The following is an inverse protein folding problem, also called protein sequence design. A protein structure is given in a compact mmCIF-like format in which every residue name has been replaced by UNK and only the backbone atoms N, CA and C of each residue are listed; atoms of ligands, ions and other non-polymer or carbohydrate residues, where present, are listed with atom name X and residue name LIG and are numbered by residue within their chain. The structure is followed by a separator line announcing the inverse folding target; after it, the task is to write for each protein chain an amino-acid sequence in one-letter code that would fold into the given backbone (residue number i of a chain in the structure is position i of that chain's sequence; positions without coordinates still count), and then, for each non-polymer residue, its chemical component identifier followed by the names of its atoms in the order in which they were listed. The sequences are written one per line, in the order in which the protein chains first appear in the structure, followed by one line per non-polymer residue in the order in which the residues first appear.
data_IF_288350146872
#
_entry.id   IF_288350146872
#
_cell.length_a   1.000
_cell.length_b   1.000
_cell.length_c   1.000
_cell.angle_alpha   90.00
_cell.angle_beta   90.00
_cell.angle_gamma   90.00
#
_symmetry.space_group_name_H-M   'P 1'
#
loop_
_entity.id
_entity.type
_entity.pdbx_description
1 polymer ?
#
# COMPACT_ATOMS: atom_id res chain seq x y z
N UNK A 1 2.97 -28.43 38.14
CA UNK A 1 3.57 -28.15 36.62
C UNK A 1 2.27 -27.06 35.89
N UNK A 2 2.53 -26.24 35.24
CA UNK A 2 1.67 -25.86 34.33
C UNK A 2 2.03 -26.44 32.77
N UNK A 3 0.33 -26.61 32.31
CA UNK A 3 0.46 -27.45 31.52
C UNK A 3 1.02 -26.55 30.25
N UNK A 4 1.78 -27.38 29.38
CA UNK A 4 2.00 -26.70 27.99
C UNK A 4 0.53 -26.19 27.34
N UNK A 5 0.66 -24.75 26.87
CA UNK A 5 -0.12 -24.26 26.13
C UNK A 5 -0.40 -25.52 25.14
N UNK A 6 -1.66 -25.45 24.05
CA UNK A 6 -1.92 -25.85 22.87
C UNK A 6 -1.09 -25.17 22.02
N UNK A 7 -0.62 -25.91 20.73
CA UNK A 7 -0.10 -24.71 19.76
C UNK A 7 -0.98 -24.54 18.38
N UNK A 8 -1.25 -23.59 18.81
CA UNK A 8 -2.16 -22.96 17.14
C UNK A 8 -1.70 -22.39 16.16
N UNK A 9 -1.86 -23.65 14.88
CA UNK A 9 -0.98 -23.07 13.28
C UNK A 9 -1.28 -22.01 13.14
N UNK A 10 -2.31 -21.80 13.10
CA UNK A 10 -3.29 -20.71 12.69
C UNK A 10 -2.54 -19.14 12.89
N UNK A 11 -2.56 -18.88 14.55
CA UNK A 11 -1.97 -17.98 15.03
C UNK A 11 -1.02 -18.37 15.70
N UNK A 12 0.59 -18.68 15.30
CA UNK A 12 1.42 -18.90 16.18
C UNK A 12 1.84 -18.42 17.74
N UNK A 13 1.56 -16.98 17.35
CA UNK A 13 2.15 -16.35 18.70
C UNK A 13 0.97 -15.40 19.29
N UNK A 14 -0.04 -15.89 18.83
CA UNK A 14 -1.18 -15.46 19.30
C UNK A 14 -1.37 -13.55 19.15
N UNK A 15 -1.49 -13.44 18.06
CA UNK A 15 -1.35 -12.55 17.76
C UNK A 15 -2.94 -11.29 17.76
N UNK A 16 -4.39 -12.49 18.14
CA UNK A 16 -4.97 -11.92 18.24
C UNK A 16 -5.50 -11.57 19.58
N UNK A 17 -4.40 -12.00 20.45
CA UNK A 17 -4.80 -11.92 21.88
C UNK A 17 -3.79 -10.28 22.47
N UNK A 18 -2.92 -9.69 21.22
CA UNK A 18 -2.48 -8.66 21.23
C UNK A 18 -3.32 -7.39 20.95
N UNK A 19 -3.93 -7.53 20.34
CA UNK A 19 -4.89 -6.62 19.72
C UNK A 19 -6.01 -6.34 20.67
N UNK A 20 -6.50 -4.64 20.74
CA UNK A 20 -7.23 -3.94 21.56
C UNK A 20 -9.19 -4.76 21.08
N UNK A 21 -10.17 -4.61 21.48
CA UNK A 21 -11.44 -4.83 20.98
C UNK A 21 -11.27 -3.36 19.87
N UNK A 22 -11.22 -2.80 19.52
CA UNK A 22 -11.34 -1.75 18.51
C UNK A 22 -10.70 -2.36 17.22
N UNK A 23 -9.04 -2.55 17.45
CA UNK A 23 -8.56 -3.09 16.78
C UNK A 23 -9.06 -4.78 15.78
N UNK A 24 -9.59 -5.36 16.96
CA UNK A 24 -10.12 -6.53 16.24
C UNK A 24 -11.58 -6.33 15.45
N UNK A 25 -12.45 -5.43 16.11
CA UNK A 25 -13.64 -5.00 15.61
C UNK A 25 -12.99 -4.48 13.96
N UNK A 26 -12.17 -3.46 13.93
CA UNK A 26 -11.85 -2.74 12.32
C UNK A 26 -11.36 -4.07 12.08
N UNK A 27 -10.37 -5.15 12.15
CA UNK A 27 -9.96 -6.27 11.48
C UNK A 27 -10.96 -7.22 11.12
N UNK A 28 -11.76 -7.45 11.45
CA UNK A 28 -13.41 -8.62 11.48
C UNK A 28 -14.04 -7.66 10.46
N UNK A 29 -14.36 -6.23 10.53
CA UNK A 29 -15.18 -5.70 9.62
C UNK A 29 -14.04 -5.87 8.09
N UNK A 30 -13.15 -5.21 7.97
CA UNK A 30 -12.17 -5.31 6.95
C UNK A 30 -12.11 -6.46 6.44
N UNK A 31 -12.05 -7.36 7.19
CA UNK A 31 -12.59 -9.10 6.82
C UNK A 31 -13.33 -9.62 6.10
N UNK A 32 -14.16 -9.45 6.69
CA UNK A 32 -16.28 -9.41 6.32
C UNK A 32 -15.78 -8.64 4.59
N UNK A 33 -15.98 -7.79 4.77
CA UNK A 33 -16.27 -7.12 3.54
C UNK A 33 -15.17 -7.50 2.30
N UNK A 34 -13.54 -8.03 2.78
CA UNK A 34 -12.46 -8.26 1.98
C UNK A 34 -13.03 -9.69 1.37
N UNK A 35 -13.71 -10.70 2.09
CA UNK A 35 -14.11 -12.14 1.65
C UNK A 35 -15.54 -11.73 0.88
N UNK A 36 -16.41 -10.91 1.38
CA UNK A 36 -17.95 -11.14 0.57
C UNK A 36 -18.17 -10.39 -0.31
N UNK A 37 -17.47 -9.23 -0.23
CA UNK A 37 -17.32 -7.63 -1.43
C UNK A 37 -16.06 -7.92 -2.46
N UNK A 38 -15.11 -8.52 -1.79
CA UNK A 38 -13.51 -8.07 -2.99
C UNK A 38 -13.50 -9.37 -3.95
N UNK A 39 -13.38 -10.06 -2.63
CA UNK A 39 -12.82 -11.60 -3.25
C UNK A 39 -13.80 -11.84 -4.03
N UNK A 40 -15.67 -11.89 -4.28
CA UNK A 40 -15.83 -12.27 -5.65
C UNK A 40 -15.48 -11.70 -7.56
N UNK A 41 -15.25 -10.10 -7.06
CA UNK A 41 -15.08 -9.18 -8.27
C UNK A 41 -13.35 -9.93 -8.71
N UNK A 42 -12.58 -10.17 -8.09
CA UNK A 42 -10.91 -10.01 -8.14
C UNK A 42 -10.58 -11.33 -9.15
N UNK A 43 -10.95 -12.37 -9.77
CA UNK A 43 -10.67 -12.76 -10.79
C UNK A 43 -10.97 -12.05 -12.19
N UNK A 44 -12.35 -11.86 -12.48
CA UNK A 44 -12.85 -10.87 -13.43
C UNK A 44 -12.28 -9.72 -13.92
N UNK A 45 -11.47 -8.55 -12.66
CA UNK A 45 -11.30 -7.53 -12.40
C UNK A 45 -9.76 -7.72 -13.01
N UNK A 46 -9.08 -8.69 -12.45
CA UNK A 46 -7.41 -8.99 -12.74
C UNK A 46 -7.42 -9.25 -14.19
N UNK A 47 -8.31 -10.68 -14.72
CA UNK A 47 -8.54 -10.81 -16.01
C UNK A 47 -8.58 -9.35 -17.12
N UNK A 48 -9.39 -8.72 -16.85
CA UNK A 48 -9.87 -7.46 -17.70
C UNK A 48 -9.27 -6.10 -17.45
N UNK A 49 -8.20 -6.11 -16.56
CA UNK A 49 -7.67 -5.07 -16.08
C UNK A 49 -8.75 -3.74 -15.35
N UNK A 50 -9.81 -4.28 -14.63
CA UNK A 50 -10.77 -3.21 -14.65
C UNK A 50 -10.46 -3.52 -13.06
N UNK A 51 -10.91 -1.73 -12.67
CA UNK A 51 -10.80 -1.26 -11.38
C UNK A 51 -12.22 -0.77 -11.42
N UNK A 52 -13.21 -1.25 -10.13
CA UNK A 52 -14.17 -1.06 -10.19
C UNK A 52 -14.48 -0.03 -9.24
N UNK A 53 -14.44 1.54 -9.27
CA UNK A 53 -14.60 3.05 -8.83
C UNK A 53 -15.14 3.35 -7.30
N UNK A 54 -16.47 1.70 -7.28
CA UNK A 54 -17.28 1.94 -6.08
C UNK A 54 -16.95 1.63 -4.94
N UNK A 55 -15.65 0.64 -4.89
CA UNK A 55 -15.28 0.12 -3.94
C UNK A 55 -14.72 1.02 -3.15
N UNK A 56 -14.22 2.73 -3.38
CA UNK A 56 -14.02 3.65 -2.32
C UNK A 56 -15.41 4.02 -1.65
N UNK A 57 -16.31 4.31 -2.13
CA UNK A 57 -17.40 4.14 -1.54
C UNK A 57 -17.76 3.32 -0.93
N UNK A 58 -17.68 2.14 -1.05
CA UNK A 58 -17.86 1.26 -0.02
C UNK A 58 -16.89 0.75 1.15
N UNK A 59 -15.66 0.80 0.73
CA UNK A 59 -14.67 1.20 1.96
C UNK A 59 -14.71 2.47 2.95
N UNK A 60 -15.36 3.73 2.13
CA UNK A 60 -15.89 4.84 3.12
C UNK A 60 -16.44 4.54 3.66
N UNK A 61 -17.80 3.90 3.15
CA UNK A 61 -18.85 3.33 4.42
C UNK A 61 -18.45 2.86 5.76
N UNK A 62 -17.69 2.12 5.39
CA UNK A 62 -17.08 1.35 6.39
C UNK A 62 -16.16 1.95 7.17
N UNK A 63 -15.51 2.93 6.94
CA UNK A 63 -14.64 3.46 7.96
C UNK A 63 -13.09 3.29 7.49
N UNK A 64 -12.96 2.20 6.25
CA UNK A 64 -11.67 1.77 6.38
C UNK A 64 -10.68 2.89 5.11
N UNK A 65 -11.17 4.15 4.76
CA UNK A 65 -10.25 5.06 4.35
C UNK A 65 -9.79 6.11 5.49
N UNK A 66 -8.57 5.83 5.34
CA UNK A 66 -7.92 6.90 6.37
C UNK A 66 -8.11 6.75 7.48
N UNK A 67 -7.99 5.43 8.26
CA UNK A 67 -8.61 5.53 8.79
C UNK A 67 -7.41 5.91 10.30
N UNK A 68 -6.26 6.35 10.03
CA UNK A 68 -5.77 7.70 10.91
C UNK A 68 -5.86 9.16 10.73
N UNK A 69 -6.87 9.44 10.58
CA UNK A 69 -7.27 10.56 10.06
C UNK A 69 -8.20 10.86 11.39
N UNK A 70 -8.31 12.12 11.97
CA UNK A 70 -9.47 12.18 13.34
C UNK A 70 -10.46 12.44 12.62
N UNK A 71 -11.42 12.19 13.62
CA UNK A 71 -13.48 12.06 13.37
C UNK A 71 -13.24 13.22 12.66
N UNK A 72 -12.89 14.44 13.43
CA UNK A 72 -13.16 16.05 12.90
C UNK A 72 -12.88 16.00 11.41
N UNK A 73 -12.09 15.29 10.95
CA UNK A 73 -11.87 15.71 9.09
C UNK A 73 -12.40 14.02 8.90
N UNK A 74 -13.74 13.89 9.03
CA UNK A 74 -14.26 12.52 8.56
C UNK A 74 -13.71 11.41 8.45
N UNK A 75 -12.06 10.78 9.45
CA UNK A 75 -11.76 9.93 9.78
C UNK A 75 -12.33 9.17 10.85
N UNK A 76 -11.65 7.88 11.12
CA UNK A 76 -11.88 6.91 12.30
C UNK A 76 -10.99 7.20 13.13
N UNK A 77 -10.26 8.22 13.10
CA UNK A 77 -9.07 8.29 14.40
C UNK A 77 -8.44 7.22 15.03
N UNK A 78 -8.83 5.90 14.65
CA UNK A 78 -7.68 4.98 14.55
C UNK A 78 -6.17 4.88 14.55
N UNK A 79 -5.55 4.04 15.33
CA UNK A 79 -4.13 3.69 14.87
C UNK A 79 -3.79 3.44 14.38
N UNK A 80 -2.32 3.31 13.77
CA UNK A 80 -1.49 2.39 12.64
C UNK A 80 -1.70 0.88 13.13
N UNK A 81 -1.95 0.37 13.48
CA UNK A 81 -1.88 -1.11 14.11
C UNK A 81 -3.35 -1.28 13.28
N UNK A 82 -4.52 -0.37 13.26
CA UNK A 82 -5.57 -0.92 13.00
C UNK A 82 -5.29 -0.65 11.47
N UNK A 83 -4.73 0.45 10.75
CA UNK A 83 -4.90 0.79 9.69
C UNK A 83 -3.78 -0.84 9.15
N UNK A 84 -3.21 -1.29 9.69
CA UNK A 84 -2.02 -2.04 8.78
C UNK A 84 -3.14 -3.76 8.82
N UNK A 85 -3.76 -3.77 9.92
CA UNK A 85 -4.82 -4.66 9.77
C UNK A 85 -5.55 -4.79 8.99
N UNK A 86 -6.43 -3.41 8.45
CA UNK A 86 -7.06 -3.25 7.21
C UNK A 86 -6.39 -3.68 5.88
N UNK A 87 -5.18 -3.12 5.87
CA UNK A 87 -4.60 -3.24 4.72
C UNK A 87 -3.72 -5.13 4.96
N UNK A 88 -4.05 -5.55 5.91
CA UNK A 88 -3.81 -7.19 5.79
C UNK A 88 -4.94 -8.14 5.20
N UNK A 89 -6.15 -7.43 5.56
CA UNK A 89 -7.41 -8.12 5.05
C UNK A 89 -7.55 -7.97 3.65
N UNK A 90 -7.42 -6.97 3.21
CA UNK A 90 -7.44 -6.20 1.32
C UNK A 90 -6.89 -6.83 1.06
N UNK A 91 -5.27 -7.00 1.46
CA UNK A 91 -4.44 -7.63 0.20
C UNK A 91 -4.46 -8.87 0.49
N UNK A 92 -4.72 -9.94 1.55
CA UNK A 92 -5.53 -10.96 1.81
C UNK A 92 -6.15 -11.73 0.11
N UNK A 93 -7.21 -10.40 -0.43
CA UNK A 93 -7.75 -10.68 -1.63
C UNK A 93 -6.55 -10.07 -3.10
N UNK A 94 -5.83 -9.02 -3.29
CA UNK A 94 -5.17 -8.13 -3.50
C UNK A 94 -4.60 -7.18 -3.86
N UNK A 95 -3.21 -7.05 -3.87
CA UNK A 95 -2.17 -6.08 -3.86
C UNK A 95 -2.73 -5.08 -4.48
N UNK A 96 -3.45 -4.83 -5.59
CA UNK A 96 -4.26 -3.98 -6.10
C UNK A 96 -5.14 -2.97 -5.16
N UNK A 97 -5.93 -3.80 -4.90
CA UNK A 97 -7.17 -3.20 -3.85
C UNK A 97 -6.73 -2.62 -2.74
N UNK A 98 -5.22 -3.20 -2.53
CA UNK A 98 -4.54 -2.76 -1.22
C UNK A 98 -4.00 -1.38 -1.48
N UNK A 99 -3.30 -1.58 -2.60
CA UNK A 99 -2.60 -0.37 -3.27
C UNK A 99 -3.48 0.82 -3.51
N UNK A 100 -4.46 0.92 -3.88
CA UNK A 100 -6.19 1.41 -4.54
C UNK A 100 -5.98 2.38 -2.91
N UNK A 101 -6.49 1.51 -1.50
CA UNK A 101 -6.40 2.21 -0.51
C UNK A 101 -5.24 2.80 -0.08
N UNK A 102 -4.18 2.04 0.10
CA UNK A 102 -3.33 2.68 0.57
C UNK A 102 -3.08 4.25 -0.02
N UNK A 103 -3.12 4.04 -1.59
CA UNK A 103 -2.97 6.01 -1.90
C UNK A 103 -4.11 6.48 -1.30
N UNK A 104 -5.34 6.57 -1.20
CA UNK A 104 -6.02 7.31 -0.89
C UNK A 104 -5.87 7.60 0.42
N UNK A 105 -5.49 6.69 1.54
CA UNK A 105 -5.33 6.83 3.24
C UNK A 105 -3.85 7.82 3.03
N UNK A 106 -3.06 7.00 2.94
CA UNK A 106 -1.50 7.60 3.22
C UNK A 106 -1.21 8.53 2.36
N UNK A 107 -1.18 8.46 0.82
CA UNK A 107 -0.35 9.11 0.32
C UNK A 107 -1.06 10.42 -0.10
N UNK A 108 -2.68 10.66 -0.11
CA UNK A 108 -3.53 11.56 -0.54
C UNK A 108 -3.87 12.27 1.25
N UNK A 109 -4.84 11.23 1.69
CA UNK A 109 -5.71 12.13 2.87
C UNK A 109 -4.42 12.33 4.38
N UNK A 110 -3.29 11.38 4.21
CA UNK A 110 -1.99 11.80 4.85
C UNK A 110 -1.00 13.65 4.62
N UNK A 111 -1.16 13.88 3.54
CA UNK A 111 -0.12 14.85 3.13
C UNK A 111 -0.79 15.77 3.52
N UNK A 112 -2.67 15.69 2.74
CA UNK A 112 -3.15 17.04 3.17
C UNK A 112 -3.54 17.19 5.05
N UNK A 113 -4.01 15.97 5.62
CA UNK A 113 -4.20 16.41 7.22
C UNK A 113 -2.83 17.18 7.85
N UNK A 114 -1.83 16.60 7.29
CA UNK A 114 -0.46 17.08 7.86
C UNK A 114 0.34 18.27 7.33
N UNK A 115 0.26 18.56 6.05
CA UNK A 115 0.86 19.40 5.83
C UNK A 115 -0.26 20.46 5.06
N UNK A 116 -1.04 20.34 5.06
CA UNK A 116 -2.38 21.37 4.48
C UNK A 116 -2.18 22.27 5.39
N UNK A 117 -3.51 23.56 4.97
CA UNK A 117 -4.09 24.32 5.18
C UNK A 117 -5.47 23.58 6.13
N UNK A 118 -6.38 24.54 7.20
CA UNK A 118 -7.22 24.15 7.74
C UNK A 118 -8.35 24.10 6.78
N UNK A 119 -8.67 25.09 5.68
CA UNK A 119 -9.43 25.23 4.51
C UNK A 119 -9.26 24.03 3.80
N UNK A 120 -7.73 23.70 3.34
CA UNK A 120 -7.61 21.98 2.70
C UNK A 120 -8.34 20.89 3.23
N UNK A 121 -7.85 20.89 4.31
CA UNK A 121 -8.34 19.67 5.49
C UNK A 121 -9.54 19.50 5.73
N UNK A 122 -10.92 20.88 5.95
CA UNK A 122 -11.91 20.87 6.05
C UNK A 122 -12.79 20.58 4.34
N UNK A 123 -11.87 21.36 3.32
CA UNK A 123 -12.55 20.17 2.27
C UNK A 123 -12.07 19.58 1.16
N UNK A 124 -11.11 18.65 1.65
CA UNK A 124 -10.77 17.81 0.72
C UNK A 124 -10.87 16.05 1.62
N UNK A 125 -10.76 16.21 2.98
CA UNK A 125 -10.58 15.16 3.75
C UNK A 125 -11.68 14.27 4.37
N UNK A 126 -13.08 14.97 4.33
CA UNK A 126 -13.92 14.46 4.75
C UNK A 126 -14.93 13.68 3.11
N UNK A 127 -14.60 14.34 2.36
CA UNK A 127 -15.34 13.70 0.95
C UNK A 127 -14.24 12.69 0.56
N UNK A 128 -12.83 12.61 0.71
CA UNK A 128 -11.60 11.64 0.67
C UNK A 128 -12.36 10.77 1.62
N UNK A 129 -12.71 10.61 2.96
CA UNK A 129 -12.76 9.58 3.84
C UNK A 129 -14.33 9.04 3.48
N UNK A 130 -14.99 9.75 2.99
CA UNK A 130 -16.46 8.78 2.31
C UNK A 130 -16.37 8.20 1.62
N UNK A 131 -14.66 8.50 0.64
CA UNK A 131 -15.32 8.11 -0.87
C UNK A 131 -15.72 8.69 -1.86
N UNK A 132 -16.22 9.57 -1.51
CA UNK A 132 -16.95 10.59 -2.70
C UNK A 132 -15.90 11.03 -3.74
N UNK A 133 -14.66 11.45 -3.31
CA UNK A 133 -13.59 11.34 -4.12
C UNK A 133 -12.27 10.79 -4.14
N UNK A 134 -11.90 10.30 -5.39
CA UNK A 134 -10.77 9.50 -5.35
C UNK A 134 -9.11 10.32 -5.26
N UNK A 135 -8.44 10.40 -4.88
CA UNK A 135 -7.02 10.86 -4.59
C UNK A 135 -5.84 10.14 -5.37
N UNK A 136 -4.71 10.64 -6.09
CA UNK A 136 -3.46 10.34 -6.62
C UNK A 136 -2.58 11.00 -6.24
N UNK A 137 -1.60 10.50 -6.06
CA UNK A 137 -0.18 10.81 -5.73
C UNK A 137 0.95 10.86 -6.41
N UNK A 138 1.11 12.01 -7.03
CA UNK A 138 2.34 12.79 -8.43
C UNK A 138 3.80 12.54 -7.66
N UNK A 139 4.35 11.49 -7.33
CA UNK A 139 6.29 11.88 -7.20
C UNK A 139 6.76 11.19 -8.57
N UNK A 140 7.19 10.41 -8.50
CA UNK A 140 7.75 9.79 -10.03
C UNK A 140 7.53 9.90 -11.06
N UNK A 141 8.27 10.15 -11.61
CA UNK A 141 8.62 10.88 -12.59
C UNK A 141 9.32 9.60 -14.13
N UNK A 142 8.87 9.30 -15.17
CA UNK A 142 9.74 9.06 -15.99
C UNK A 142 11.73 8.11 -16.52
N UNK A 143 11.54 9.41 -15.85
CA UNK A 143 13.71 9.89 -15.44
C UNK A 143 13.74 9.51 -13.60
N UNK A 144 13.18 9.64 -13.20
CA UNK A 144 13.18 9.85 -11.50
C UNK A 144 11.98 8.84 -10.29
N UNK A 145 12.91 7.82 -10.84
CA UNK A 145 12.31 7.20 -9.79
C UNK A 145 13.21 6.87 -8.45
N UNK A 146 13.95 5.84 -8.35
CA UNK A 146 14.24 5.63 -6.60
C UNK A 146 15.13 7.19 -6.49
N UNK A 147 15.38 7.80 -7.24
CA UNK A 147 16.10 9.31 -6.80
C UNK A 147 15.00 10.82 -7.21
N UNK A 148 13.60 10.39 -6.39
CA UNK A 148 12.84 11.34 -6.53
C UNK A 148 13.39 12.88 -6.51
N UNK A 149 14.27 13.21 -6.12
CA UNK A 149 14.94 14.24 -5.79
C UNK A 149 15.23 15.06 -7.00
N UNK A 150 15.92 14.26 -7.90
CA UNK A 150 16.29 14.60 -10.05
C UNK A 150 14.95 14.84 -10.92
N UNK A 151 13.36 14.99 -9.61
CA UNK A 151 12.74 15.15 -10.53
C UNK A 151 12.47 16.63 -11.32
N UNK A 152 11.82 16.92 -12.53
CA UNK A 152 11.87 17.80 -13.50
C UNK A 152 10.67 18.51 -13.35
N UNK A 153 9.42 18.36 -12.94
CA UNK A 153 8.31 18.83 -12.97
C UNK A 153 8.37 20.15 -11.85
N UNK A 154 7.74 21.08 -12.51
CA UNK A 154 8.44 22.51 -11.79
C UNK A 154 7.08 22.90 -11.51
N UNK A 155 7.10 24.57 -10.53
CA UNK A 155 5.86 25.22 -9.70
C UNK A 155 6.61 26.62 -10.20
N UNK A 156 6.13 27.39 -11.38
CA UNK A 156 6.61 28.70 -11.45
C UNK A 156 5.34 29.56 -10.78
N UNK A 157 5.99 30.35 -9.65
CA UNK A 157 5.56 31.55 -8.99
C UNK A 157 4.81 32.64 -10.31
N UNK A 158 3.33 32.65 -10.46
CA UNK A 158 2.57 33.54 -11.32
C UNK A 158 1.38 34.83 -10.61
N UNK A 159 1.04 35.61 -11.10
CA UNK A 159 0.51 36.31 -10.14
C UNK A 159 -0.66 35.47 -9.67
N UNK A 160 -1.22 36.00 -7.96
CA UNK A 160 -1.99 34.98 -7.54
C UNK A 160 -2.15 33.74 -7.21
N UNK A 161 -0.88 32.82 -7.51
CA UNK A 161 -0.87 31.32 -7.69
C UNK A 161 0.53 31.25 -8.30
N UNK A 162 0.77 29.72 -8.59
CA UNK A 162 1.47 28.93 -9.05
C UNK A 162 0.98 28.22 -10.70
N UNK A 163 1.75 28.17 -11.59
CA UNK A 163 1.97 27.40 -12.88
C UNK A 163 2.67 25.97 -13.01
N UNK A 164 2.09 24.87 -13.11
CA UNK A 164 2.68 23.87 -12.68
C UNK A 164 3.23 22.98 -14.75
N UNK A 165 4.18 22.71 -14.52
CA UNK A 165 4.85 22.04 -15.90
C UNK A 165 5.90 20.72 -15.72
N UNK A 166 5.24 19.52 -15.97
CA UNK A 166 5.63 18.18 -16.43
C UNK A 166 4.84 17.01 -16.47
N UNK A 167 5.31 15.65 -16.40
CA UNK A 167 4.66 14.83 -16.07
C UNK A 167 5.13 13.47 -14.62
N UNK A 168 4.38 12.84 -14.66
CA UNK A 168 4.33 11.65 -13.64
C UNK A 168 3.67 10.64 -14.12
N UNK A 169 4.50 9.19 -13.73
CA UNK A 169 4.25 8.27 -13.94
C UNK A 169 4.42 6.83 -12.65
N UNK A 170 3.72 5.90 -13.26
CA UNK A 170 3.17 5.22 -12.50
C UNK A 170 2.24 5.63 -11.15
N UNK A 171 1.26 6.10 -11.33
CA UNK A 171 0.54 6.99 -10.52
C UNK A 171 -0.90 6.13 -10.48
N UNK A 172 -0.76 5.59 -8.99
CA UNK A 172 -2.50 4.50 -9.13
C UNK A 172 -3.48 5.90 -9.11
N UNK A 173 -4.77 5.16 -9.20
CA UNK A 173 -5.94 5.87 -9.28
C UNK A 173 -5.91 7.12 -10.25
N UNK A 174 -4.74 7.61 -10.97
CA UNK A 174 -5.24 8.88 -11.68
C UNK A 174 -6.14 9.03 -12.60
N UNK A 175 -6.20 7.61 -12.89
CA UNK A 175 -7.19 7.99 -14.72
C UNK A 175 -8.88 8.14 -14.09
N UNK A 176 -8.62 7.95 -12.75
CA UNK A 176 -10.04 8.08 -12.29
C UNK A 176 -10.27 9.06 -10.70
N UNK A 177 -9.28 9.90 -10.75
CA UNK A 177 -8.91 10.32 -9.80
C UNK A 177 -9.79 11.85 -10.00
N UNK A 178 -10.57 12.51 -8.46
CA UNK A 178 -10.45 13.62 -8.09
C UNK A 178 -10.28 14.80 -7.88
N UNK A 179 -8.63 14.33 -7.02
CA UNK A 179 -7.43 15.15 -6.52
C UNK A 179 -6.36 14.83 -6.67
N UNK A 180 -5.55 15.46 -7.05
CA UNK A 180 -3.96 14.88 -7.28
C UNK A 180 -3.57 15.74 -6.33
N UNK A 181 -2.41 14.50 -5.45
CA UNK A 181 -1.10 15.26 -4.73
C UNK A 181 0.11 15.75 -5.36
N UNK A 182 0.95 16.57 -6.12
CA UNK A 182 1.45 16.75 -6.96
C UNK A 182 2.93 17.22 -6.11
N UNK A 183 3.93 16.59 -6.27
CA UNK A 183 5.20 16.77 -6.18
C UNK A 183 6.27 17.86 -6.99
N UNK A 184 6.57 18.99 -7.04
CA UNK A 184 7.38 19.57 -7.82
C UNK A 184 8.31 20.52 -7.19
N UNK A 185 9.28 21.20 -7.92
CA UNK A 185 10.49 22.20 -7.59
C UNK A 185 9.56 23.32 -7.96
N UNK A 186 9.63 24.22 -6.91
CA UNK A 186 9.29 25.39 -6.70
C UNK A 186 10.16 26.59 -7.06
N UNK A 187 9.84 27.32 -7.71
CA UNK A 187 11.10 28.65 -7.97
C UNK A 187 10.85 29.63 -6.92
N UNK A 188 10.24 30.00 -6.55
CA UNK A 188 9.12 30.05 -5.31
C UNK A 188 10.24 30.38 -3.81
N UNK A 189 10.51 29.03 -4.15
CA UNK A 189 11.00 28.44 -2.89
C UNK A 189 12.69 28.03 -3.20
N UNK A 190 13.33 28.79 -4.29
CA UNK A 190 14.69 27.99 -4.52
C UNK A 190 14.95 27.37 -4.87
N UNK A 191 14.31 26.52 -5.70
CA UNK A 191 13.94 25.34 -6.05
C UNK A 191 13.54 24.48 -5.28
N UNK A 192 13.16 24.17 -4.05
CA UNK A 192 12.71 23.52 -3.30
C UNK A 192 11.11 22.69 -3.59
N UNK A 193 10.95 21.34 -3.28
CA UNK A 193 10.22 20.54 -3.42
C UNK A 193 8.86 21.02 -2.94
N UNK A 194 7.91 21.49 -2.99
CA UNK A 194 6.43 21.53 -2.58
C UNK A 194 5.61 20.61 -2.91
N UNK A 195 4.33 20.32 -2.68
CA UNK A 195 3.24 19.52 -2.51
C UNK A 195 2.39 20.65 -2.84
N UNK A 196 1.74 20.15 -3.97
CA UNK A 196 0.28 21.10 -4.37
C UNK A 196 -0.75 20.38 -4.70
N UNK A 197 -2.06 20.48 -4.17
CA UNK A 197 -3.32 19.76 -4.46
C UNK A 197 -4.29 20.51 -6.06
N UNK A 198 -4.29 19.65 -6.77
CA UNK A 198 -4.86 19.91 -8.02
C UNK A 198 -5.96 18.81 -7.93
N UNK A 199 -6.90 19.69 -8.63
CA UNK A 199 -8.77 18.95 -8.92
C UNK A 199 -8.65 18.90 -10.86
N UNK A 200 -9.36 17.67 -10.65
CA UNK A 200 -9.71 17.27 -11.92
C UNK A 200 -10.89 17.87 -12.56
N UNK A 201 -10.31 18.33 -14.39
CA UNK A 201 -10.76 19.30 -14.63
C UNK A 201 -9.89 20.57 -15.37
N UNK A 202 -9.19 20.89 -14.33
CA UNK A 202 -8.00 21.79 -14.63
C UNK A 202 -7.75 22.25 -16.07
N UNK A 203 -7.77 23.20 -16.48
CA UNK A 203 -6.87 23.02 -17.86
C UNK A 203 -5.86 22.90 -17.81
N UNK A 204 -5.13 21.84 -18.94
CA UNK A 204 -3.68 21.84 -19.02
C UNK A 204 -3.40 20.04 -18.19
N UNK A 205 -4.38 19.98 -17.52
CA UNK A 205 -4.17 18.55 -16.71
C UNK A 205 -4.56 17.46 -17.47
N UNK A 206 -4.17 16.64 -17.63
CA UNK A 206 -4.78 14.62 -18.25
C UNK A 206 -4.13 13.61 -17.48
N UNK A 207 -4.63 12.40 -17.30
CA UNK A 207 -4.24 11.14 -16.73
C UNK A 207 -4.26 10.07 -17.32
N UNK A 208 -3.50 9.77 -18.32
CA UNK A 208 -3.93 8.84 -19.29
C UNK A 208 -3.68 7.12 -19.15
N UNK A 209 -4.48 6.81 -18.72
CA UNK A 209 -4.15 5.29 -18.53
C UNK A 209 -2.89 4.40 -19.01
N UNK A 210 -2.20 3.84 -18.17
CA UNK A 210 -1.06 2.72 -18.66
C UNK A 210 -1.82 1.18 -18.95
N UNK A 211 -1.85 0.81 -20.10
CA UNK A 211 -2.60 -0.42 -19.86
C UNK A 211 -1.41 -1.55 -20.38
N UNK A 212 -1.83 -2.79 -20.38
CA UNK A 212 -0.98 -3.86 -20.18
C UNK A 212 0.29 -4.21 -19.59
N UNK A 213 -0.23 -3.68 -17.81
CA UNK A 213 0.44 -4.54 -16.95
C UNK A 213 0.46 -5.81 -16.75
N UNK A 214 1.19 -6.65 -16.09
CA UNK A 214 1.27 -7.99 -16.14
C UNK A 214 0.89 -8.00 -14.32
N UNK A 215 0.79 -6.76 -13.42
CA UNK A 215 1.02 -7.08 -12.53
C UNK A 215 -0.21 -5.97 -11.37
N UNK A 216 -0.57 -5.83 -10.74
CA UNK A 216 -1.92 -4.63 -10.20
C UNK A 216 -3.25 -4.67 -10.85
N UNK A 217 -2.94 -5.53 -11.46
CA UNK A 217 -4.23 -5.20 -12.66
C UNK A 217 -5.75 -5.14 -12.38
N UNK A 218 -5.63 -5.26 -11.28
CA UNK A 218 -7.21 -4.47 -10.46
C UNK A 218 -6.79 -3.16 -10.31
N UNK A 219 -5.76 -2.37 -9.76
CA UNK A 219 -5.55 -1.17 -9.51
C UNK A 219 -4.74 -0.46 -10.98
N UNK A 220 -6.01 0.42 -11.17
CA UNK A 220 -5.78 1.40 -12.52
C UNK A 220 -4.91 2.39 -12.15
N UNK A 221 -3.97 2.42 -12.68
CA UNK A 221 -2.40 2.75 -12.97
C UNK A 221 -2.22 3.66 -14.35
N UNK A 222 -2.26 5.47 -14.41
CA UNK A 222 -1.57 5.76 -14.84
C UNK A 222 -0.35 6.85 -15.44
N UNK A 223 -0.35 7.75 -15.93
CA UNK A 223 0.54 9.33 -15.75
C UNK A 223 -0.04 10.55 -14.97
N UNK A 224 0.61 11.38 -15.07
CA UNK A 224 -0.29 12.73 -14.60
C UNK A 224 0.56 13.37 -15.28
N UNK A 225 0.10 14.38 -16.34
CA UNK A 225 0.50 15.14 -17.39
C UNK A 225 -0.08 16.57 -17.01
N UNK A 226 0.74 17.57 -16.85
CA UNK A 226 0.45 18.78 -16.73
C UNK A 226 1.28 20.08 -17.71
N UNK A 227 0.13 20.28 -18.30
CA UNK A 227 0.89 21.48 -19.16
C UNK A 227 0.08 22.80 -19.08
N UNK A 228 1.02 23.72 -18.18
CA UNK A 228 1.08 24.81 -17.52
C UNK A 228 -0.19 25.34 -16.92
N UNK A 229 -0.61 24.13 -16.19
CA UNK A 229 -1.56 24.09 -15.31
C UNK A 229 -1.20 25.17 -14.17
N UNK A 230 -2.55 26.02 -13.71
CA UNK A 230 -2.58 27.22 -13.38
C UNK A 230 -3.44 26.60 -11.95
N UNK A 231 -3.12 27.06 -11.05
CA UNK A 231 -3.53 26.79 -9.60
C UNK A 231 -3.25 28.17 -8.90
N UNK A 232 -4.33 28.18 -7.66
CA UNK A 232 -4.22 29.15 -7.24
C UNK A 232 -3.03 29.42 -5.90
N UNK A 233 -2.44 30.26 -4.97
CA UNK A 233 -1.80 30.02 -3.59
C UNK A 233 -2.40 28.85 -2.37
N UNK A 234 -3.43 28.76 -2.75
CA UNK A 234 -3.71 28.01 -1.91
C UNK A 234 -3.85 26.63 -2.47
N UNK A 235 -3.91 26.11 -3.49
CA UNK A 235 -3.26 24.54 -4.16
C UNK A 235 -1.82 24.58 -3.10
N UNK A 236 -1.06 25.30 -2.51
CA UNK A 236 0.39 24.92 -1.96
C UNK A 236 -0.17 24.08 -0.51
N UNK A 237 0.50 23.07 -0.57
CA UNK A 237 0.70 22.33 0.64
C UNK A 237 1.86 23.39 1.82
N UNK A 238 1.26 24.29 2.93
CA UNK A 238 2.01 25.23 3.39
C UNK A 238 2.51 24.48 4.59
N UNK A 239 2.58 23.47 5.09
CA UNK A 239 3.38 22.63 6.12
C UNK A 239 4.73 21.74 5.93
N UNK A 240 4.78 21.73 4.67
CA UNK A 240 6.08 21.02 4.62
C UNK A 240 7.07 21.48 3.60
N UNK A 241 8.35 21.50 3.20
CA UNK A 241 9.33 22.09 2.26
C UNK A 241 10.50 20.46 2.24
N UNK A 242 10.84 20.20 0.97
CA UNK A 242 11.97 19.73 0.33
C UNK A 242 11.20 18.19 0.39
N UNK A 243 12.47 17.46 0.46
CA UNK A 243 12.01 15.54 0.38
C UNK A 243 10.98 15.18 1.71
N UNK A 244 11.63 15.80 3.08
CA UNK A 244 10.52 15.41 3.78
C UNK A 244 9.08 14.87 3.57
N UNK A 245 8.46 15.90 2.44
CA UNK A 245 7.03 15.97 2.78
C UNK A 245 6.65 14.50 2.26
N UNK A 246 7.33 14.16 0.47
CA UNK A 246 6.84 13.11 -0.18
C UNK A 246 7.36 11.30 0.87
N UNK A 247 8.55 11.68 1.81
CA UNK A 247 9.28 10.87 2.46
C UNK A 247 7.76 10.48 4.00
N UNK A 248 7.80 11.72 4.32
CA UNK A 248 6.57 11.11 5.66
C UNK A 248 5.54 10.65 5.10
N UNK A 249 5.03 10.83 3.75
CA UNK A 249 3.89 10.02 3.49
C UNK A 249 4.27 8.64 3.03
N UNK A 250 4.93 8.15 2.43
CA UNK A 250 5.66 7.03 1.71
C UNK A 250 5.89 6.59 2.95
N UNK A 251 6.19 6.97 4.24
CA UNK A 251 6.49 5.65 5.30
C UNK A 251 5.29 5.16 6.05
N UNK A 252 4.04 5.86 6.04
CA UNK A 252 2.91 5.50 6.26
C UNK A 252 2.58 4.24 5.38
N UNK A 253 2.79 4.32 3.98
CA UNK A 253 2.27 3.40 2.90
C UNK A 253 2.79 2.23 2.95
N UNK A 254 4.40 2.41 3.44
CA UNK A 254 5.30 1.31 3.38
C UNK A 254 4.85 0.60 5.00
N UNK A 255 4.68 1.51 5.71
CA UNK A 255 4.35 0.23 6.76
C UNK A 255 2.79 -0.46 6.34
N UNK A 256 1.65 0.20 5.82
CA UNK A 256 0.36 -0.73 5.53
C UNK A 256 0.95 -1.84 4.40
N UNK A 257 2.39 -1.77 3.76
CA UNK A 257 2.92 -2.85 2.93
C UNK A 257 3.21 -3.34 3.55
N UNK A 258 4.01 -3.46 4.38
CA UNK A 258 4.27 -4.70 5.69
C UNK A 258 3.48 -5.89 5.82
N UNK A 259 2.57 -5.25 6.23
CA UNK A 259 1.07 -5.83 6.99
C UNK A 259 0.41 -6.75 5.94
N UNK A 260 0.09 -5.86 4.10
CA UNK A 260 -0.88 -6.07 3.19
C UNK A 260 -0.05 -7.19 2.51
N UNK A 261 1.50 -7.06 2.36
CA UNK A 261 2.26 -8.23 2.25
C UNK A 261 1.98 -9.58 2.42
N UNK A 262 1.59 -9.57 4.01
CA UNK A 262 1.39 -10.91 4.54
C UNK A 262 0.30 -11.27 4.86
N UNK A 263 -0.46 -10.30 4.49
CA UNK A 263 -2.50 -11.12 4.05
C UNK A 263 -2.29 -12.25 2.42
N UNK A 264 -1.79 -11.45 1.50
CA UNK A 264 -1.43 -11.92 0.63
C UNK A 264 -0.49 -13.38 0.68
N UNK A 265 0.71 -13.35 1.49
CA UNK A 265 1.10 -14.39 2.02
C UNK A 265 0.74 -15.29 2.75
N UNK A 266 -0.87 -15.05 3.85
CA UNK A 266 -1.52 -16.15 4.40
C UNK A 266 -2.49 -16.17 3.32
N UNK A 267 -2.89 -15.55 2.76
CA UNK A 267 -4.00 -16.10 0.99
C UNK A 267 -3.01 -17.65 0.63
N UNK A 268 -1.70 -17.25 0.17
CA UNK A 268 -0.60 -18.30 -0.62
C UNK A 268 -0.39 -19.62 0.59
N UNK A 269 -0.40 -19.34 1.64
CA UNK A 269 -0.26 -20.50 2.71
C UNK A 269 -1.25 -21.50 2.61
N UNK A 270 -2.06 -20.54 2.73
CA UNK A 270 -3.92 -21.23 3.21
C UNK A 270 -3.87 -22.19 1.66
N UNK A 271 -4.02 -21.40 0.62
CA UNK A 271 -4.20 -22.24 -0.32
C UNK A 271 -3.28 -23.44 -1.25
N UNK A 272 -2.05 -23.43 -0.51
CA UNK A 272 -1.27 -23.97 -0.88
C UNK A 272 -1.39 -25.32 0.43
N UNK A 273 -1.77 -25.77 1.53
CA UNK A 273 -1.81 -26.49 2.64
C UNK A 273 -3.37 -27.09 2.20
N UNK A 274 -4.23 -26.39 1.59
CA UNK A 274 -5.52 -26.89 1.48
C UNK A 274 -5.42 -27.96 0.21
N UNK A 275 -4.46 -27.37 -0.24
CA UNK A 275 -4.30 -28.08 -1.90
C UNK A 275 -3.50 -29.48 -1.88
N UNK A 276 -2.81 -29.00 -1.05
CA UNK A 276 -1.64 -30.20 -0.16
C UNK A 276 -2.53 -31.57 0.47
N UNK A 277 -3.20 -30.94 0.74
CA UNK A 277 -4.37 -32.05 1.58
C UNK A 277 -5.34 -32.42 0.58
N UNK A 278 -5.81 -31.93 0.10
CA UNK A 278 -6.79 -32.57 -1.11
C UNK A 278 -5.84 -33.62 -2.56
N UNK A 279 -4.88 -33.01 -2.76
CA UNK A 279 -4.54 -33.46 -3.62
C UNK A 279 -3.52 -34.70 -3.52
N UNK A 280 -4.16 -36.22 -4.50
CA UNK A 280 -3.38 -37.35 -4.33
C UNK A 280 -2.39 -37.65 -5.21
N UNK A 281 -1.56 -37.98 -4.59
CA UNK A 281 -0.26 -38.57 -5.68
C UNK A 281 0.30 -39.61 -5.08
N UNK A 282 1.04 -40.84 -5.78
CA UNK A 282 1.70 -41.48 -5.17
C UNK A 282 0.94 -42.39 -4.26
N UNK A 283 -0.21 -42.37 -4.14
CA UNK A 283 -1.27 -42.97 -3.06
C UNK A 283 -1.35 -42.28 -1.69
N UNK A 284 -1.06 -41.11 -1.72
CA UNK A 284 -1.11 -40.26 -0.32
C UNK A 284 -1.43 -38.99 -0.79
N UNK A 285 -1.68 -37.94 0.48
CA UNK A 285 -2.14 -36.34 -0.02
C UNK A 285 -0.02 -36.00 -0.10
N UNK A 286 -0.27 -34.75 -0.87
CA UNK A 286 0.98 -34.01 -1.44
C UNK A 286 1.85 -33.34 0.12
N UNK A 287 0.20 -33.43 1.49
CA UNK A 287 0.57 -32.77 2.34
C UNK A 287 1.45 -33.72 3.06
N UNK A 288 1.48 -35.10 2.75
CA UNK A 288 2.26 -36.11 3.75
C UNK A 288 3.65 -36.50 3.16
N UNK A 289 4.40 -35.06 1.92
CA UNK A 289 5.33 -35.58 2.03
C UNK A 289 6.43 -34.46 2.63
N UNK A 290 7.38 -34.79 2.90
CA UNK A 290 8.30 -34.29 3.79
C UNK A 290 8.83 -32.44 3.48
N UNK A 291 9.42 -32.69 1.68
CA UNK A 291 9.28 -31.23 1.23
C UNK A 291 8.17 -30.21 1.15
N UNK A 292 7.15 -30.78 0.99
CA UNK A 292 5.74 -30.22 0.87
C UNK A 292 5.82 -29.68 2.28
N UNK A 293 5.87 -30.80 3.56
CA UNK A 293 5.87 -29.87 5.03
C UNK A 293 7.06 -28.93 5.50
N UNK A 294 7.97 -29.30 5.17
CA UNK A 294 8.66 -28.16 4.96
C UNK A 294 8.77 -26.97 4.35
N UNK A 295 8.35 -26.97 3.40
CA UNK A 295 7.86 -25.73 2.56
C UNK A 295 6.56 -25.18 3.39
N UNK A 296 5.89 -25.39 4.29
CA UNK A 296 4.78 -24.75 4.35
C UNK A 296 5.10 -24.46 6.68
N UNK A 297 6.23 -25.02 6.95
CA UNK A 297 6.55 -24.91 8.01
C UNK A 297 7.54 -23.72 7.78
N UNK A 298 8.65 -23.41 6.63
CA UNK A 298 9.07 -22.21 6.06
C UNK A 298 8.30 -20.70 6.25
N UNK A 299 7.06 -21.03 5.52
CA UNK A 299 5.60 -20.20 5.11
C UNK A 299 5.78 -19.75 6.27
N UNK A 300 5.23 -20.77 7.42
CA UNK A 300 4.22 -20.06 8.18
C UNK A 300 5.25 -19.94 9.41
N UNK A 301 6.38 -19.74 9.87
CA UNK A 301 7.95 -19.13 10.05
C UNK A 301 7.90 -17.54 9.90
N UNK A 302 7.65 -17.45 8.63
CA UNK A 302 7.85 -16.05 8.24
C UNK A 302 6.64 -14.83 8.15
N UNK A 303 5.84 -15.59 8.21
CA UNK A 303 4.47 -14.96 8.01
C UNK A 303 4.45 -14.61 9.60
N UNK A 304 4.75 -15.63 10.57
CA UNK A 304 4.18 -15.49 12.09
C UNK A 304 5.43 -14.47 12.82
N UNK A 305 6.80 -14.17 12.08
CA UNK A 305 7.86 -13.46 12.61
C UNK A 305 6.92 -12.18 11.88
N UNK A 306 6.70 -11.91 10.68
CA UNK A 306 6.40 -10.66 9.91
C UNK A 306 5.61 -10.21 10.64
N UNK A 307 4.71 -11.12 11.06
CA UNK A 307 3.14 -10.11 11.83
C UNK A 307 3.61 -9.50 13.29
N UNK A 308 4.38 -10.53 14.03
CA UNK A 308 4.85 -9.63 15.42
C UNK A 308 6.04 -8.00 15.44
N UNK A 309 6.83 -8.61 13.80
CA UNK A 309 7.19 -7.24 13.60
C UNK A 309 6.61 -5.53 13.15
N UNK A 310 5.98 -6.25 12.57
CA UNK A 310 4.73 -5.32 11.97
C UNK A 310 3.63 -4.48 12.88
N UNK A 311 3.48 -5.53 14.16
CA UNK A 311 2.88 -5.15 15.10
C UNK A 311 3.61 -4.37 16.11
N UNK A 312 4.48 -4.78 16.52
CA UNK A 312 5.44 -4.04 17.14
C UNK A 312 5.68 -2.59 16.84
N UNK A 313 6.07 -2.10 15.19
CA UNK A 313 5.97 -0.79 15.23
C UNK A 313 5.17 -0.16 15.02
N UNK A 314 4.01 -0.84 14.33
CA UNK A 314 2.65 -0.15 14.45
C UNK A 314 2.25 0.29 15.53
N UNK A 315 2.85 -0.11 17.02
CA UNK A 315 3.01 0.54 17.98
C UNK A 315 3.65 1.36 18.53
N UNK A 316 4.67 1.48 18.12
CA UNK A 316 5.88 2.71 18.13
C UNK A 316 5.40 3.50 17.44
N UNK A 317 4.79 3.38 16.20
CA UNK A 317 4.22 4.85 15.47
C UNK A 317 2.84 5.40 15.97
N UNK A 318 1.96 4.37 16.87
CA UNK A 318 0.93 5.31 17.88
C UNK A 318 1.61 6.04 18.91
N UNK A 319 2.98 5.56 19.40
CA UNK A 319 3.70 6.38 20.19
C UNK A 319 4.35 7.68 20.14
N UNK A 320 4.33 7.28 18.69
CA UNK A 320 5.12 8.86 18.19
C UNK A 320 7.00 8.63 18.27
N UNK A 321 7.08 6.87 17.84
CA UNK A 321 8.34 6.84 18.47
C UNK A 321 9.13 5.91 17.43
N UNK A 322 8.45 5.93 16.50
CA UNK A 322 9.57 5.35 14.93
C UNK A 322 10.26 6.11 14.53
N UNK A 323 11.13 5.02 13.67
CA UNK A 323 11.98 5.86 12.65
C UNK A 323 11.80 4.99 11.59
N UNK A 324 12.21 5.94 10.23
CA UNK A 324 12.29 5.25 8.65
C UNK A 324 12.54 3.83 8.53
N UNK A 325 13.70 3.49 9.31
CA UNK A 325 14.61 2.49 9.52
C UNK A 325 13.71 1.44 9.80
N UNK A 326 12.77 1.48 10.82
CA UNK A 326 12.51 0.13 11.57
C UNK A 326 11.20 -0.24 10.15
N UNK A 327 10.31 1.24 9.55
CA UNK A 327 9.47 0.74 8.22
C UNK A 327 10.27 -0.34 7.45
N UNK A 328 11.35 0.42 7.17
CA UNK A 328 12.16 0.00 6.03
C UNK A 328 12.85 -1.59 6.03
N UNK A 329 13.21 -2.10 7.83
CA UNK A 329 13.08 -3.34 8.19
C UNK A 329 11.62 -4.23 7.63
N UNK A 330 10.51 -3.39 8.29
CA UNK A 330 9.43 -4.60 7.70
C UNK A 330 8.61 -4.61 6.43
N UNK A 331 9.19 -3.50 5.68
CA UNK A 331 8.72 -3.32 4.44
C UNK A 331 9.62 -4.44 3.31
N UNK A 332 10.86 -4.05 3.35
CA UNK A 332 11.94 -4.98 3.12
C UNK A 332 11.34 -6.72 3.47
N UNK A 333 11.63 -6.99 4.74
CA UNK A 333 11.81 -8.28 4.58
C UNK A 333 10.19 -9.45 4.63
N UNK A 334 9.14 -8.58 4.90
CA UNK A 334 8.13 -8.92 5.09
C UNK A 334 7.69 -9.02 3.27
N UNK A 335 7.96 -7.99 2.54
CA UNK A 335 7.41 -8.28 0.95
C UNK A 335 8.31 -9.43 0.46
N UNK A 336 9.58 -9.29 0.47
CA UNK A 336 10.49 -10.46 -0.01
C UNK A 336 10.23 -11.65 0.06
N UNK A 337 10.00 -11.86 1.47
CA UNK A 337 8.90 -13.17 2.29
C UNK A 337 7.93 -13.66 1.74
N UNK A 338 6.92 -12.71 1.85
CA UNK A 338 5.63 -12.70 0.83
C UNK A 338 5.78 -13.20 -0.49
N UNK A 339 7.01 -12.62 -1.31
CA UNK A 339 6.82 -13.02 -2.83
C UNK A 339 7.27 -14.27 -3.06
N UNK A 340 8.68 -14.52 -1.88
CA UNK A 340 9.20 -15.73 -1.39
C UNK A 340 8.00 -17.37 -1.41
N UNK A 341 6.87 -16.54 -0.34
CA UNK A 341 6.09 -17.73 -0.17
C UNK A 341 4.67 -17.61 -1.07
N UNK A 342 4.38 -16.46 -2.09
CA UNK A 342 4.04 -17.05 -3.25
C UNK A 342 4.86 -17.71 -4.43
N UNK A 343 5.86 -17.61 -4.63
CA UNK A 343 6.52 -18.46 -5.75
C UNK A 343 6.34 -19.78 -5.23
N UNK A 344 6.75 -20.26 -3.86
CA UNK A 344 6.23 -21.48 -3.44
C UNK A 344 5.46 -22.29 -3.50
N UNK A 345 4.04 -21.35 -3.21
CA UNK A 345 2.88 -21.54 -3.17
C UNK A 345 2.69 -22.34 -4.89
N UNK A 346 2.84 -21.09 -5.86
CA UNK A 346 2.54 -21.38 -7.14
C UNK A 346 3.31 -23.09 -7.96
N UNK A 347 4.37 -22.92 -7.08
CA UNK A 347 5.82 -24.38 -7.05
C UNK A 347 4.14 -25.48 -6.82
N UNK A 348 4.06 -25.13 -5.34
CA UNK A 348 3.63 -26.49 -4.66
C UNK A 348 1.87 -27.00 -5.65
N UNK A 349 1.62 -26.08 -6.24
CA UNK A 349 -0.10 -26.34 -6.98
C UNK A 349 0.53 -27.10 -8.93
N UNK A 350 1.61 -27.14 -8.87
CA UNK A 350 2.62 -28.22 -9.68
C UNK A 350 1.65 -26.98 -11.37
N UNK A 351 1.37 -27.40 -12.12
CA UNK A 351 0.81 -27.08 -13.29
C UNK A 351 -1.23 -26.29 -12.85
N UNK A 352 -1.51 -26.84 -12.00
CA UNK A 352 -2.11 -26.08 -11.53
C UNK A 352 -1.87 -24.34 -10.95
N UNK A 353 -0.50 -24.27 -10.49
CA UNK A 353 -0.37 -23.32 -9.94
C UNK A 353 -0.29 -21.74 -11.32
N UNK A 354 -0.05 -22.20 -12.11
CA UNK A 354 -0.46 -21.10 -13.06
C UNK A 354 -1.87 -20.88 -13.95
N UNK A 355 -2.83 -21.62 -12.80
CA UNK A 355 -3.82 -21.20 -13.85
C UNK A 355 -4.93 -20.00 -12.62
N UNK A 356 -5.31 -19.37 -13.36
CA UNK A 356 -6.37 -17.73 -12.41
C UNK A 356 -7.26 -18.81 -11.34
N UNK A 357 -7.45 -19.72 -11.71
CA UNK A 357 -8.46 -20.71 -10.70
C UNK A 357 -7.99 -20.90 -9.18
N UNK A 358 -6.52 -21.30 -9.13
CA UNK A 358 -6.14 -21.28 -7.84
C UNK A 358 -5.21 -20.04 -7.37
N UNK A 359 -5.60 -19.05 -8.20
CA UNK A 359 -5.21 -17.36 -7.99
C UNK A 359 -4.11 -17.33 -7.57
N UNK A 360 -2.91 -17.71 -6.24
CA UNK A 360 -1.38 -18.20 -6.00
C UNK A 360 -0.75 -17.27 -7.38
N UNK A 361 -0.79 -17.57 -8.57
CA UNK A 361 -0.05 -16.97 -9.40
C UNK A 361 -0.56 -15.33 -10.02
N UNK A 362 -1.66 -14.63 -9.58
CA UNK A 362 -2.02 -13.45 -9.46
C UNK A 362 -1.22 -12.61 -8.32
N UNK A 363 -0.97 -13.71 -6.86
CA UNK A 363 -0.39 -12.91 -5.96
C UNK A 363 1.09 -12.67 -6.26
N UNK A 364 1.26 -13.81 -6.73
CA UNK A 364 3.06 -13.75 -7.48
C UNK A 364 3.17 -12.68 -8.20
N UNK A 365 2.63 -12.49 -9.19
CA UNK A 365 2.65 -10.87 -9.89
C UNK A 365 2.86 -10.32 -9.62
N UNK A 366 1.78 -9.84 -8.82
CA UNK A 366 1.33 -8.20 -7.60
C UNK A 366 2.46 -8.38 -7.13
N UNK A 367 2.89 -9.23 -6.23
CA UNK A 367 4.18 -9.12 -5.53
C UNK A 367 5.17 -8.90 -5.83
N UNK A 368 5.78 -9.37 -7.22
CA UNK A 368 6.73 -8.29 -7.64
C UNK A 368 6.51 -7.07 -7.93
N UNK A 369 5.69 -6.53 -7.97
CA UNK A 369 5.50 -4.89 -8.20
C UNK A 369 5.37 -4.09 -6.33
N UNK A 370 4.70 -4.73 -5.76
CA UNK A 370 4.83 -4.65 -4.04
C UNK A 370 6.58 -4.69 -3.74
N UNK A 371 6.96 -5.51 -4.40
CA UNK A 371 8.49 -5.25 -4.10
C UNK A 371 9.67 -4.32 -4.53
N UNK A 372 8.58 -4.06 -5.54
CA UNK A 372 9.97 -2.71 -6.66
C UNK A 372 9.18 -1.41 -6.35
N UNK A 373 7.83 -1.21 -6.13
CA UNK A 373 7.80 0.18 -5.55
C UNK A 373 7.84 0.68 -4.31
N UNK A 374 7.38 1.76 -3.98
CA UNK A 374 7.27 2.62 -2.81
C UNK A 374 8.71 2.42 -2.15
N UNK A 375 10.48 2.65 -3.04
CA UNK A 375 11.40 2.16 -2.21
C UNK A 375 11.52 0.40 -2.89
N UNK A 376 12.55 0.60 -3.71
CA UNK A 376 12.93 -1.38 -3.99
C UNK A 376 13.33 -1.66 -3.38
N UNK A 377 13.90 -2.77 -3.18
CA UNK A 377 13.73 -4.08 -2.19
C UNK A 377 15.09 -3.78 -1.58
N UNK A 378 16.09 -3.29 -2.67
CA UNK A 378 17.65 -2.79 -2.48
C UNK A 378 17.39 -1.28 -2.14
N UNK A 379 16.63 -0.15 -2.37
CA UNK A 379 16.67 1.02 -1.48
C UNK A 379 16.59 0.54 0.14
N UNK A 380 15.41 0.07 0.03
CA UNK A 380 15.70 -0.51 1.87
C UNK A 380 16.89 -0.78 2.44
N UNK A 381 17.74 -1.60 1.49
CA UNK A 381 18.79 -2.21 1.92
C UNK A 381 19.82 -1.28 2.29
N UNK A 382 20.06 -0.34 1.13
CA UNK A 382 21.11 0.68 1.55
C UNK A 382 20.39 1.86 2.31
N UNK A 383 19.25 2.24 2.76
CA UNK A 383 18.61 2.84 3.69
C UNK A 383 19.56 2.14 5.13
N UNK A 384 18.91 1.23 5.07
CA UNK A 384 19.52 0.50 6.65
C UNK A 384 21.30 -0.02 6.53
N UNK A 385 22.09 0.05 5.64
CA UNK A 385 23.21 0.07 5.14
C UNK A 385 23.47 0.99 5.92
N UNK A 386 23.12 2.41 5.31
CA UNK A 386 23.86 3.55 6.34
C UNK A 386 23.70 4.27 7.36
N UNK A 387 22.38 3.81 7.97
CA UNK A 387 21.91 3.69 9.16
C UNK A 387 23.35 2.77 10.02
N UNK A 388 23.40 1.80 9.92
CA UNK A 388 24.12 0.93 10.90
C UNK A 388 25.66 1.65 10.53
N UNK A 389 26.12 1.77 9.15
CA UNK A 389 27.70 1.90 8.83
C UNK A 389 27.77 3.78 9.34
N UNK A 390 27.14 4.68 9.02
CA UNK A 390 27.14 6.26 8.95
C UNK A 390 27.53 6.52 7.75
N UNK A 391 27.53 5.72 6.72
CA UNK A 391 28.29 6.04 5.41
C UNK A 391 27.44 5.49 4.34
N UNK A 392 26.67 6.90 3.39
CA UNK A 392 25.92 6.46 2.03
C UNK A 392 26.55 6.01 0.93
N UNK A 393 25.68 4.90 0.90
CA UNK A 393 26.10 4.14 -1.07
C UNK A 393 25.88 4.61 -2.00
N UNK A 394 24.74 6.36 -2.19
CA UNK A 394 25.57 7.52 -3.01
C UNK A 394 24.57 8.54 -2.72
#
# INVERSE_FOLDING_TARGET
MAGMGSFDWADPFLLDEQLTDDERMIRDTAHAYAQDRLAPRIIAAFAEEHTDPDIFREMGELGLLGPTIPEEYGGVGAGYVAYGLVAREVERIDSGYRSMMSVQSSLVMYPIHAYGSEDQKRHYLPRLARGEWIGCFGLTEPDAGSDPGAMRTTARKVDGGYRLSGAKTWISNSPIADVFVIWAKSDAHGGAIRGFVLEKGMKGLSAPKIDNKLSLRSSITGMVMMDDVEVGDDALLPGVQGLKGPFGCLNRARYGISWGALGAAEFCFHAARQYGLDRQQFGTPLAGRQLFQKKLADMQTEIALGLQASLRVGRLMDEGRFAPEMVSIVKRNNVGKALDIARMARDMHGGNGISGEYQVMRHMMNLETVNTYEGAHDVHALILGRAITGIAAF
#
